data_IF_570675270065
#
_entry.id   IF_570675270065
#
_cell.length_a   1.000
_cell.length_b   1.000
_cell.length_c   1.000
_cell.angle_alpha   90.00
_cell.angle_beta   90.00
_cell.angle_gamma   90.00
#
_symmetry.space_group_name_H-M   'P 1'
#
loop_
_entity.id
_entity.type
_entity.pdbx_description
1 polymer ?
#
# COMPACT_ATOMS: atom_id res chain seq x y z
N UNK A 1 10.71 12.13 10.80
CA UNK A 1 10.44 11.25 10.45
C UNK A 1 10.78 10.59 10.66
N UNK A 2 10.75 9.16 11.67
CA UNK A 2 11.75 8.24 11.90
C UNK A 2 12.05 6.97 10.82
N UNK A 3 12.82 6.54 10.91
CA UNK A 3 13.52 5.43 9.87
C UNK A 3 13.24 4.59 10.31
N UNK A 4 12.17 4.01 9.97
CA UNK A 4 10.86 2.93 10.23
C UNK A 4 10.51 2.84 9.08
N UNK A 5 10.36 1.21 8.74
CA UNK A 5 9.31 0.97 7.70
C UNK A 5 7.63 0.26 8.52
N UNK A 6 6.99 0.97 8.26
CA UNK A 6 5.41 0.51 8.35
C UNK A 6 5.06 -0.41 6.85
N UNK A 7 4.54 -1.72 7.94
CA UNK A 7 4.05 -2.57 6.71
C UNK A 7 2.42 -2.65 6.93
N UNK A 8 1.76 -2.56 6.06
CA UNK A 8 0.28 -2.69 5.86
C UNK A 8 -0.14 -3.92 4.97
N UNK A 9 -1.11 -4.98 5.56
CA UNK A 9 -2.05 -5.72 4.91
C UNK A 9 -3.04 -5.63 4.25
N UNK A 10 -2.55 -6.14 2.72
CA UNK A 10 -3.63 -5.43 1.43
C UNK A 10 -3.80 -7.23 1.52
N UNK A 11 -5.54 -7.21 1.67
CA UNK A 11 -6.31 -8.81 1.33
C UNK A 11 -6.84 -8.76 -0.11
N UNK A 12 -6.81 -9.59 -0.82
CA UNK A 12 -8.04 -9.89 -1.82
C UNK A 12 -9.14 -10.61 -1.51
N UNK A 13 -10.53 -9.79 -1.67
CA UNK A 13 -11.51 -10.42 -1.20
C UNK A 13 -12.00 -11.29 -2.98
N UNK A 14 -12.61 -12.39 -2.61
CA UNK A 14 -13.56 -13.20 -3.72
C UNK A 14 -13.94 -12.20 -4.93
N UNK A 15 -14.06 -11.22 -5.10
CA UNK A 15 -14.93 -10.32 -5.92
C UNK A 15 -13.73 -9.55 -6.91
N UNK A 16 -12.44 -9.81 -6.43
CA UNK A 16 -11.19 -8.99 -6.98
C UNK A 16 -10.82 -7.74 -6.16
N UNK A 17 -11.49 -7.15 -5.22
CA UNK A 17 -11.50 -6.04 -4.56
C UNK A 17 -10.28 -6.59 -3.47
N UNK A 18 -9.54 -5.25 -3.25
CA UNK A 18 -8.99 -5.16 -1.77
C UNK A 18 -9.16 -4.86 -0.80
N UNK A 19 -8.76 -4.83 0.06
CA UNK A 19 -9.25 -4.58 1.58
C UNK A 19 -8.37 -4.49 2.48
N UNK A 20 -8.16 -2.98 3.11
CA UNK A 20 -6.85 -2.82 3.83
C UNK A 20 -7.62 -2.20 5.47
N UNK A 21 -6.94 -2.96 6.26
CA UNK A 21 -7.24 -1.89 7.39
C UNK A 21 -5.59 -1.19 8.35
N UNK A 22 -5.20 0.35 8.32
CA UNK A 22 -4.60 1.00 8.44
C UNK A 22 -4.09 1.11 10.35
N UNK A 23 -4.92 0.87 11.03
CA UNK A 23 -5.07 1.21 12.19
C UNK A 23 -6.16 -0.26 13.32
N UNK A 24 -5.70 -0.37 14.43
CA UNK A 24 -6.83 -1.18 15.39
C UNK A 24 -8.14 -0.38 15.38
N UNK A 25 -9.15 -0.91 15.25
CA UNK A 25 -10.12 0.10 15.63
C UNK A 25 -11.04 1.08 14.55
N UNK A 26 -10.01 1.66 12.92
CA UNK A 26 -10.23 1.63 12.11
C UNK A 26 -10.76 1.41 11.45
N UNK A 27 -12.06 1.70 10.71
CA UNK A 27 -13.30 0.82 9.34
C UNK A 27 -12.40 0.37 8.06
N UNK A 28 -12.44 -0.54 7.85
CA UNK A 28 -11.47 -1.12 7.23
C UNK A 28 -11.46 -0.42 5.88
N UNK A 29 -11.14 -0.37 4.74
CA UNK A 29 -11.18 0.33 3.42
C UNK A 29 -11.37 -0.85 2.60
N UNK A 30 -12.34 -0.74 1.29
CA UNK A 30 -12.00 -1.38 0.05
C UNK A 30 -12.28 -1.09 -1.33
N UNK A 31 -11.66 -1.11 -2.06
CA UNK A 31 -10.77 -0.73 -3.32
C UNK A 31 -11.07 -1.44 -4.53
N UNK A 32 -11.46 -0.91 -5.51
CA UNK A 32 -11.66 -2.14 -6.36
C UNK A 32 -10.46 -2.36 -7.16
N UNK A 33 -9.33 -1.70 -7.29
CA UNK A 33 -7.95 -1.66 -8.12
C UNK A 33 -6.73 -1.34 -6.67
N UNK A 34 -5.62 -1.78 -7.15
CA UNK A 34 -4.92 -1.75 -6.94
C UNK A 34 -4.12 0.03 -6.76
N UNK A 35 -4.55 0.39 -8.40
CA UNK A 35 -4.54 1.65 -8.16
C UNK A 35 -5.23 2.73 -7.71
N UNK A 36 -6.49 2.45 -7.33
CA UNK A 36 -7.50 3.10 -6.13
C UNK A 36 -6.89 3.57 -4.98
N UNK A 37 -6.35 2.22 -4.53
CA UNK A 37 -6.12 2.12 -3.32
C UNK A 37 -4.92 3.29 -3.17
N UNK A 38 -3.57 3.20 -3.97
CA UNK A 38 -2.88 3.92 -4.12
C UNK A 38 -2.98 5.65 -4.35
N UNK A 39 -3.73 5.68 -5.03
CA UNK A 39 -4.31 6.81 -4.94
C UNK A 39 -4.79 7.67 -3.61
N UNK A 40 -5.76 6.31 -3.32
CA UNK A 40 -6.25 7.30 -2.14
C UNK A 40 -5.05 7.64 -1.10
N UNK A 41 -4.27 6.56 -1.24
CA UNK A 41 -2.97 6.90 -0.01
C UNK A 41 -2.27 8.11 -0.48
N UNK A 42 -2.09 8.18 -1.64
CA UNK A 42 -1.25 9.52 -2.24
C UNK A 42 -1.94 10.95 -1.24
N UNK A 43 -2.79 10.84 -0.69
CA UNK A 43 -3.65 11.98 0.07
C UNK A 43 -3.44 12.12 1.41
N UNK A 44 -2.89 12.98 2.21
CA UNK A 44 -2.32 13.35 3.26
C UNK A 44 -4.10 12.63 4.27
N UNK A 45 -3.88 12.14 5.75
CA UNK A 45 -4.58 12.00 6.65
C UNK A 45 -5.24 10.60 6.12
N UNK A 46 -4.80 9.72 5.21
CA UNK A 46 -5.78 9.30 4.88
C UNK A 46 -5.70 7.37 5.76
N UNK A 47 -4.73 7.60 6.87
CA UNK A 47 -4.87 6.44 7.54
C UNK A 47 -3.62 5.77 7.89
N UNK A 48 -2.61 6.33 6.56
CA UNK A 48 -1.23 6.20 7.11
C UNK A 48 -0.19 7.06 7.45
N UNK A 49 0.83 6.41 8.32
CA UNK A 49 1.52 7.00 8.83
C UNK A 49 2.42 8.18 8.25
N UNK A 50 2.98 8.06 7.06
CA UNK A 50 2.69 8.86 5.96
C UNK A 50 2.40 8.47 4.48
N UNK A 51 1.79 9.75 3.90
CA UNK A 51 1.05 9.19 2.36
C UNK A 51 2.28 9.35 1.55
N UNK A 52 1.70 8.33 0.65
CA UNK A 52 2.71 7.94 -0.37
C UNK A 52 2.86 8.57 -1.25
N UNK A 53 4.37 8.99 -1.52
CA UNK A 53 4.74 10.16 -2.58
C UNK A 53 5.79 9.32 -3.66
N UNK A 54 6.81 8.66 -3.51
CA UNK A 54 7.91 7.84 -4.15
C UNK A 54 7.68 6.59 -4.53
N UNK A 55 7.04 6.02 -5.55
CA UNK A 55 7.25 4.67 -5.72
C UNK A 55 8.54 4.29 -5.70
N UNK A 56 8.84 3.15 -5.20
CA UNK A 56 10.25 2.46 -5.05
C UNK A 56 9.82 1.29 -6.17
N UNK A 57 10.38 1.38 -7.24
CA UNK A 57 10.40 0.43 -8.58
C UNK A 57 11.36 -0.83 -8.32
N UNK A 58 10.92 -1.73 -8.34
CA UNK A 58 11.31 -3.24 -8.35
C UNK A 58 13.08 -2.80 -8.84
N UNK A 59 14.72 -3.47 -8.61
CA UNK A 59 15.17 -3.37 -9.44
C UNK A 59 15.18 -4.13 -10.53
N UNK A 60 15.59 -3.75 -11.50
CA UNK A 60 15.61 -4.51 -12.83
C UNK A 60 16.74 -5.73 -12.04
N UNK A 61 16.82 -7.33 -12.31
CA UNK A 61 17.56 -8.09 -12.03
C UNK A 61 18.55 -8.35 -12.96
N UNK A 62 19.76 -7.82 -11.99
CA UNK A 62 21.36 -8.12 -12.91
C UNK A 62 20.73 -9.31 -13.30
N UNK A 63 21.81 -9.53 -14.96
CA UNK A 63 21.30 -11.18 -15.40
C UNK A 63 22.67 -11.47 -14.48
N UNK A 64 22.63 -12.41 -13.59
CA UNK A 64 23.45 -13.28 -12.90
C UNK A 64 23.74 -14.26 -14.26
N UNK A 65 24.80 -13.73 -14.92
CA UNK A 65 25.10 -14.70 -15.92
C UNK A 65 25.55 -16.01 -14.72
N UNK A 66 24.96 -17.29 -15.13
CA UNK A 66 25.63 -18.09 -14.38
C UNK A 66 26.89 -18.71 -15.50
#
# INVERSE_FOLDING_TARGET
FEKLIYTYRIFREHQGYFRIQTCEGAPEKVFRTLKDLIYNFEKPNQGLVTNLRYPVKKPKASQRNQ
#
